data_IF_612404868860
#
_entry.id   IF_612404868860
#
_cell.length_a   1.000
_cell.length_b   1.000
_cell.length_c   1.000
_cell.angle_alpha   90.00
_cell.angle_beta   90.00
_cell.angle_gamma   90.00
#
_symmetry.space_group_name_H-M   'P 1'
#
loop_
_entity.id
_entity.type
_entity.pdbx_description
1 polymer ?
#
# COMPACT_ATOMS: atom_id res chain seq x y z
N UNK A 1 -2.42 3.36 -24.70
CA UNK A 1 -3.06 2.36 -23.63
C UNK A 1 -2.67 2.83 -22.11
N UNK A 2 -2.68 3.39 -21.18
CA UNK A 2 -2.03 3.78 -19.73
C UNK A 2 -1.42 1.94 -19.14
N UNK A 3 0.03 1.68 -18.98
CA UNK A 3 0.85 0.66 -18.33
C UNK A 3 -0.28 0.44 -17.16
N UNK A 4 -0.45 -0.50 -16.64
CA UNK A 4 -1.21 -0.43 -15.24
C UNK A 4 -0.07 -1.47 -14.78
N UNK A 5 0.39 -1.22 -13.25
CA UNK A 5 1.43 -2.11 -12.43
C UNK A 5 0.81 -2.34 -11.37
N UNK A 6 0.74 -3.42 -10.74
CA UNK A 6 0.19 -3.96 -9.58
C UNK A 6 1.30 -3.79 -8.22
N UNK A 7 0.25 -3.78 -7.51
CA UNK A 7 1.62 -3.53 -6.19
C UNK A 7 1.84 -5.24 -5.13
N UNK A 8 2.79 -5.81 -5.34
CA UNK A 8 2.98 -6.67 -4.63
C UNK A 8 3.16 -6.72 -3.13
N UNK A 9 3.81 -5.74 -2.67
CA UNK A 9 4.23 -5.36 -1.56
C UNK A 9 4.65 -3.92 -0.78
N UNK A 10 4.33 -3.87 0.21
CA UNK A 10 5.37 -2.92 0.90
C UNK A 10 6.10 -3.20 1.99
N UNK A 11 7.59 -2.77 2.02
CA UNK A 11 8.67 -3.01 2.70
C UNK A 11 8.93 -2.32 3.44
N UNK A 12 9.06 -2.41 5.10
CA UNK A 12 10.06 -1.61 5.47
C UNK A 12 9.63 0.35 5.76
N UNK A 13 8.45 -0.31 6.01
CA UNK A 13 7.66 1.60 5.86
C UNK A 13 7.41 1.76 7.76
N UNK A 14 8.76 2.41 7.79
CA UNK A 14 8.36 2.67 9.16
C UNK A 14 8.98 4.40 9.40
N UNK A 15 8.31 4.77 10.74
CA UNK A 15 8.58 6.35 11.17
C UNK A 15 10.33 6.20 11.86
N UNK A 16 11.19 7.36 11.66
CA UNK A 16 12.12 7.76 12.08
C UNK A 16 12.32 7.88 13.36
N UNK A 17 11.33 8.04 13.88
CA UNK A 17 10.77 8.41 15.67
C UNK A 17 9.45 8.44 15.92
N UNK A 18 9.24 8.63 17.11
CA UNK A 18 7.77 8.49 17.68
C UNK A 18 6.95 9.54 17.35
N UNK A 19 7.61 11.08 17.12
CA UNK A 19 7.07 11.99 16.62
C UNK A 19 6.87 12.20 14.87
N UNK A 20 7.18 11.05 14.31
CA UNK A 20 7.71 11.53 12.76
C UNK A 20 6.48 11.72 11.84
N UNK A 21 6.39 12.78 11.06
CA UNK A 21 5.35 13.43 10.72
C UNK A 21 5.12 12.21 9.05
N UNK A 22 6.31 11.71 9.03
CA UNK A 22 6.53 11.17 7.38
C UNK A 22 7.37 9.54 7.85
N UNK A 23 7.17 8.70 6.99
CA UNK A 23 7.21 7.20 7.07
C UNK A 23 7.90 7.13 5.47
N UNK A 24 9.12 6.35 6.08
CA UNK A 24 9.92 5.83 4.65
C UNK A 24 9.94 4.19 4.07
N UNK A 25 9.68 3.69 3.29
CA UNK A 25 9.42 2.33 2.83
C UNK A 25 9.96 2.35 1.35
N UNK A 26 9.83 0.56 1.21
CA UNK A 26 9.95 0.54 -0.60
C UNK A 26 8.84 -0.12 -0.88
N UNK A 27 8.24 0.15 -2.23
CA UNK A 27 7.15 -0.26 -3.16
C UNK A 27 7.66 -1.14 -3.98
N UNK A 28 6.98 -2.06 -3.87
CA UNK A 28 7.52 -3.51 -5.00
C UNK A 28 6.70 -3.67 -5.88
N UNK A 29 6.75 -3.28 -7.32
CA UNK A 29 5.68 -3.11 -8.14
C UNK A 29 6.35 -4.32 -9.63
N UNK A 30 5.36 -4.59 -9.82
CA UNK A 30 5.56 -5.47 -11.35
C UNK A 30 4.29 -4.70 -12.31
N UNK A 31 5.10 -4.71 -13.95
CA UNK A 31 3.55 -4.39 -14.94
C UNK A 31 3.00 -5.60 -15.19
N UNK A 32 1.35 -5.11 -15.26
CA UNK A 32 0.46 -6.21 -15.34
C UNK A 32 0.81 -7.17 -16.51
N UNK A 33 0.79 -8.74 -15.98
CA UNK A 33 0.73 -9.89 -16.73
C UNK A 33 2.58 -10.23 -17.01
N UNK A 34 3.64 -9.53 -16.82
CA UNK A 34 4.89 -9.34 -16.74
C UNK A 34 5.13 -10.53 -16.25
N UNK A 35 6.53 -11.63 -16.84
CA UNK A 35 7.16 -12.88 -15.86
C UNK A 35 8.83 -12.04 -15.37
N UNK A 36 8.54 -10.89 -15.74
CA UNK A 36 9.90 -10.34 -15.05
C UNK A 36 10.26 -8.85 -14.54
N UNK A 37 10.95 -8.23 -14.32
CA UNK A 37 11.26 -8.05 -12.84
C UNK A 37 10.87 -7.24 -12.30
N UNK A 38 10.58 -7.56 -10.87
CA UNK A 38 10.20 -6.57 -9.56
C UNK A 38 11.01 -5.20 -10.09
N UNK A 39 10.34 -4.05 -9.75
CA UNK A 39 10.71 -2.55 -9.54
C UNK A 39 10.11 -1.96 -8.14
N UNK A 40 11.28 -1.76 -7.72
CA UNK A 40 11.55 -1.00 -6.04
C UNK A 40 11.71 0.06 -6.01
N UNK A 41 10.43 1.05 -5.34
CA UNK A 41 10.65 2.24 -5.43
C UNK A 41 10.50 2.14 -4.18
N UNK A 42 11.68 3.45 -4.03
CA UNK A 42 11.66 3.99 -1.90
C UNK A 42 10.49 5.27 -1.84
N UNK A 43 9.74 5.52 -1.16
CA UNK A 43 8.42 5.64 -1.01
C UNK A 43 8.80 6.97 0.02
N UNK A 44 8.01 7.76 0.36
CA UNK A 44 8.05 8.80 1.53
C UNK A 44 6.43 9.08 1.74
N UNK A 45 5.99 8.87 2.76
CA UNK A 45 4.27 8.96 2.90
C UNK A 45 4.16 9.78 4.28
N UNK A 46 3.42 11.18 3.76
CA UNK A 46 2.80 11.68 5.95
C UNK A 46 1.92 11.20 6.29
N UNK A 47 1.98 10.92 7.63
CA UNK A 47 0.76 10.76 8.86
C UNK A 47 -0.16 10.57 7.90
N UNK A 48 -0.64 12.07 7.93
CA UNK A 48 -2.26 12.37 7.20
C UNK A 48 -2.71 11.43 6.18
N UNK A 49 -1.89 11.07 5.22
CA UNK A 49 -2.12 10.33 3.82
C UNK A 49 -2.01 8.94 4.70
N UNK A 50 -1.17 8.71 5.65
CA UNK A 50 -1.07 7.11 5.81
C UNK A 50 -2.68 6.87 6.21
N UNK A 51 -3.08 7.81 7.42
CA UNK A 51 -4.34 7.73 8.30
C UNK A 51 -5.66 7.69 7.25
N UNK A 52 -5.13 8.71 5.95
CA UNK A 52 -6.48 8.46 5.00
C UNK A 52 -6.32 7.20 4.57
N UNK A 53 -5.33 6.61 3.84
CA UNK A 53 -5.08 5.13 3.45
C UNK A 53 -5.85 3.99 3.89
N UNK A 54 -5.40 4.20 5.40
CA UNK A 54 -5.94 3.43 6.72
C UNK A 54 -7.20 3.34 6.56
N UNK A 55 -7.92 4.39 6.68
CA UNK A 55 -9.55 4.50 6.54
C UNK A 55 -9.93 3.92 4.93
N UNK A 56 -9.28 4.57 3.95
CA UNK A 56 -10.34 4.17 2.74
C UNK A 56 -9.93 2.43 2.12
N UNK A 57 -8.82 1.80 2.46
CA UNK A 57 -8.53 0.49 2.35
C UNK A 57 -9.19 -0.32 3.59
N UNK A 58 -9.40 0.28 4.23
CA UNK A 58 -10.31 -0.62 5.66
C UNK A 58 -11.79 -0.81 5.32
N UNK A 59 -12.63 0.41 4.92
CA UNK A 59 -13.69 0.80 4.06
C UNK A 59 -13.69 -0.49 2.80
N UNK A 60 -12.74 -0.51 1.80
CA UNK A 60 -12.86 -0.98 0.83
C UNK A 60 -12.48 -2.90 0.95
N UNK A 61 -11.91 -2.60 2.29
CA UNK A 61 -11.55 -4.74 2.14
C UNK A 61 -12.65 -4.80 3.33
N UNK A 62 -13.37 -4.08 3.91
CA UNK A 62 -14.65 -4.60 4.77
C UNK A 62 -15.87 -4.80 3.72
N UNK A 63 -16.09 -3.97 2.72
CA UNK A 63 -16.83 -3.98 1.58
C UNK A 63 -16.57 -5.47 0.58
N UNK A 64 -15.35 -6.31 -0.13
CA UNK A 64 -15.30 -6.65 -0.71
C UNK A 64 -14.92 -8.39 -0.06
N UNK A 65 -14.58 -8.46 1.55
CA UNK A 65 -14.54 -9.71 1.91
C UNK A 65 -16.48 -10.15 2.13
N UNK A 66 -17.09 -9.10 2.00
CA UNK A 66 -18.37 -9.20 2.42
C UNK A 66 -18.38 -9.44 3.92
N UNK A 67 -19.08 -8.83 4.66
CA UNK A 67 -19.62 -9.41 5.95
C UNK A 67 -20.05 -10.86 5.70
N UNK A 68 -19.15 -11.84 5.91
CA UNK A 68 -19.87 -13.53 7.05
C UNK A 68 -20.19 -13.14 8.09
N UNK A 69 -21.80 -13.00 7.56
CA UNK A 69 -22.44 -12.67 8.50
C UNK A 69 -22.36 -14.29 9.17
N UNK A 70 -22.13 -13.94 10.39
CA UNK A 70 -22.13 -15.03 11.36
C UNK A 70 -23.48 -15.39 11.18
N UNK A 71 -23.52 -17.14 10.96
CA UNK A 71 -24.82 -17.70 11.52
C UNK A 71 -23.94 -18.00 13.24
#
# INVERSE_FOLDING_TARGET
MSQTWEILTVRGLAATDERADEFTGTLVLHREGSPEPVEAITIRVKRSILMELHATLGRLLARSVGVRRGR
#
